data_IF_638546597082
#
_entry.id   IF_638546597082
#
_cell.length_a   1.000
_cell.length_b   1.000
_cell.length_c   1.000
_cell.angle_alpha   90.00
_cell.angle_beta   90.00
_cell.angle_gamma   90.00
#
_symmetry.space_group_name_H-M   'P 1'
#
loop_
_entity.id
_entity.type
_entity.pdbx_description
1 polymer ?
#
# COMPACT_ATOMS: atom_id res chain seq x y z
N UNK A 1 -29.67 -10.59 3.60
CA UNK A 1 -29.01 -9.79 2.21
C UNK A 1 -27.99 -9.24 2.06
N UNK A 2 -27.47 -8.84 0.71
CA UNK A 2 -26.56 -8.72 0.13
C UNK A 2 -26.01 -7.86 0.92
N UNK A 3 -25.46 -6.97 1.76
CA UNK A 3 -24.69 -5.89 2.86
C UNK A 3 -23.78 -7.12 3.51
N UNK A 4 -24.44 -7.98 4.07
CA UNK A 4 -23.81 -8.94 5.29
C UNK A 4 -23.39 -10.26 4.40
N UNK A 5 -23.53 -10.58 3.02
CA UNK A 5 -23.00 -11.15 2.39
C UNK A 5 -21.56 -10.79 2.27
N UNK A 6 -21.61 -9.65 1.60
CA UNK A 6 -20.39 -8.67 0.74
C UNK A 6 -19.41 -8.34 2.37
N UNK A 7 -20.04 -7.99 3.48
CA UNK A 7 -19.42 -7.92 4.77
C UNK A 7 -18.59 -8.97 5.30
N UNK A 8 -19.20 -10.55 4.98
CA UNK A 8 -18.60 -10.92 5.69
C UNK A 8 -17.44 -12.01 4.67
N UNK A 9 -17.38 -11.80 3.66
CA UNK A 9 -16.29 -12.25 2.12
C UNK A 9 -15.46 -10.94 2.71
N UNK A 10 -15.29 -9.83 2.84
CA UNK A 10 -14.24 -8.93 3.24
C UNK A 10 -14.07 -9.15 4.38
N UNK A 11 -14.61 -9.79 5.36
CA UNK A 11 -13.90 -9.72 6.44
C UNK A 11 -13.20 -11.55 6.44
N UNK A 12 -13.55 -11.84 5.82
CA UNK A 12 -12.45 -13.44 5.12
C UNK A 12 -11.24 -12.99 5.24
N UNK A 13 -11.46 -12.09 4.27
CA UNK A 13 -9.84 -11.75 3.49
C UNK A 13 -8.64 -11.31 4.89
N UNK A 14 -9.19 -10.83 5.77
CA UNK A 14 -8.61 -10.42 6.63
C UNK A 14 -7.70 -11.83 7.79
N UNK A 15 -8.17 -13.11 7.33
CA UNK A 15 -8.28 -14.16 7.73
C UNK A 15 -7.02 -15.12 7.28
N UNK A 16 -6.88 -14.84 5.80
CA UNK A 16 -6.05 -15.50 4.90
C UNK A 16 -4.75 -15.36 5.40
N UNK A 17 -4.08 -16.18 5.59
CA UNK A 17 -2.30 -16.28 6.18
C UNK A 17 -1.41 -15.54 4.79
N UNK A 18 -1.90 -15.42 3.92
CA UNK A 18 -1.05 -14.63 2.43
C UNK A 18 -1.66 -13.68 2.05
N UNK A 19 -2.56 -13.06 2.69
CA UNK A 19 -3.05 -11.53 2.34
C UNK A 19 -2.09 -10.43 2.22
N UNK A 20 -1.35 -9.83 0.81
CA UNK A 20 -1.25 -8.66 0.67
C UNK A 20 -2.18 -7.39 0.51
N UNK A 21 -2.10 -6.21 0.85
CA UNK A 21 -3.23 -4.91 0.88
C UNK A 21 -3.56 -5.27 -0.42
N UNK A 22 -2.61 -5.05 -1.67
CA UNK A 22 -3.33 -5.34 -2.96
C UNK A 22 -4.03 -6.16 -3.30
N UNK A 23 -3.98 -7.64 -3.22
CA UNK A 23 -4.86 -8.70 -3.25
C UNK A 23 -6.05 -8.18 -2.44
N UNK A 24 -5.61 -7.98 -1.46
CA UNK A 24 -7.21 -7.44 -0.51
C UNK A 24 -8.18 -6.43 -1.11
N UNK A 25 -7.57 -5.11 -1.97
CA UNK A 25 -8.35 -4.40 -2.32
C UNK A 25 -8.67 -4.63 -3.84
N UNK A 26 -8.14 -5.28 -4.71
CA UNK A 26 -8.48 -5.97 -5.57
C UNK A 26 -9.85 -7.05 -5.77
N UNK A 27 -9.66 -8.14 -4.63
CA UNK A 27 -10.69 -8.83 -3.79
C UNK A 27 -12.17 -7.80 -3.55
N UNK A 28 -11.64 -7.00 -2.82
CA UNK A 28 -12.99 -5.60 -2.26
C UNK A 28 -13.31 -5.49 -3.51
N UNK A 29 -12.81 -4.55 -4.80
CA UNK A 29 -13.26 -3.81 -5.47
C UNK A 29 -14.23 -5.44 -6.59
N UNK A 30 -13.78 -6.15 -6.48
CA UNK A 30 -14.49 -7.28 -7.11
C UNK A 30 -15.85 -7.93 -6.38
N UNK A 31 -16.10 -8.08 -5.21
CA UNK A 31 -16.90 -8.13 -4.31
C UNK A 31 -17.67 -7.44 -4.39
N UNK A 32 -17.29 -6.31 -4.10
CA UNK A 32 -18.12 -4.97 -4.40
C UNK A 32 -19.27 -4.48 -5.94
N UNK A 33 -18.14 -5.27 -6.77
CA UNK A 33 -19.08 -4.70 -8.20
C UNK A 33 -20.30 -5.95 -8.39
N UNK A 34 -19.70 -7.40 -7.69
CA UNK A 34 -20.93 -8.71 -7.94
C UNK A 34 -22.03 -8.28 -6.78
N UNK A 35 -21.45 -7.37 -5.85
CA UNK A 35 -22.75 -7.78 -4.67
C UNK A 35 -23.83 -6.66 -4.77
N UNK A 36 -23.17 -5.21 -4.59
CA UNK A 36 -24.04 -3.95 -4.30
C UNK A 36 -24.94 -3.75 -6.04
N UNK A 37 -26.21 -3.66 -5.51
CA UNK A 37 -27.06 -4.05 -6.50
C UNK A 37 -27.17 -2.71 -7.64
N UNK A 38 -26.78 -2.88 -8.75
CA UNK A 38 -26.80 -2.32 -10.10
C UNK A 38 -25.16 -1.62 -10.29
N UNK A 39 -24.28 -2.55 -9.69
CA UNK A 39 -23.25 -1.42 -9.68
C UNK A 39 -22.19 -2.56 -10.84
N UNK A 40 -21.83 -1.44 -11.82
CA UNK A 40 -21.07 -2.01 -12.65
C UNK A 40 -19.91 -2.46 -12.79
N UNK A 41 -18.87 -1.56 -11.75
CA UNK A 41 -17.70 -1.14 -11.17
C UNK A 41 -17.52 -1.09 -10.28
N UNK A 42 -16.72 -1.41 -9.42
CA UNK A 42 -16.31 -0.36 -8.20
C UNK A 42 -15.01 -0.02 -8.46
N UNK A 43 -14.14 0.77 -7.47
CA UNK A 43 -13.30 1.31 -7.33
C UNK A 43 -12.70 1.82 -5.62
N UNK A 44 -11.57 1.29 -5.18
CA UNK A 44 -11.03 1.30 -3.70
C UNK A 44 -9.90 2.19 -3.97
N UNK A 45 -9.41 3.31 -3.71
CA UNK A 45 -7.92 3.86 -3.63
C UNK A 45 -7.56 4.51 -1.49
N UNK A 46 -6.90 3.94 -1.89
CA UNK A 46 -6.24 4.64 -0.74
C UNK A 46 -5.03 5.67 -0.90
N UNK A 47 -5.27 6.91 -0.31
CA UNK A 47 -4.67 8.23 -0.41
C UNK A 47 -3.71 8.49 0.71
N UNK A 48 -2.88 9.59 0.86
CA UNK A 48 -1.80 9.48 1.89
C UNK A 48 -1.98 11.32 1.83
N UNK A 49 -2.28 11.81 2.83
CA UNK A 49 -2.03 13.76 3.22
C UNK A 49 -0.58 14.14 3.40
N UNK A 50 0.19 14.84 2.08
CA UNK A 50 1.29 15.22 2.01
C UNK A 50 1.52 16.27 2.76
N UNK A 51 2.34 16.70 3.77
CA UNK A 51 2.86 17.19 4.89
C UNK A 51 3.14 18.60 3.59
N UNK A 52 3.20 19.92 3.67
CA UNK A 52 3.82 20.68 3.30
C UNK A 52 6.08 20.34 3.43
N UNK A 53 6.14 19.64 4.49
CA UNK A 53 7.40 19.25 5.04
C UNK A 53 8.10 18.44 3.96
N UNK A 54 7.36 17.81 3.25
CA UNK A 54 7.92 16.57 2.17
C UNK A 54 8.56 17.66 1.10
N UNK A 55 9.50 17.76 0.41
CA UNK A 55 9.89 18.61 -0.34
C UNK A 55 9.87 17.85 -1.48
N UNK A 56 8.80 17.65 -1.65
CA UNK A 56 8.87 17.00 -3.48
C UNK A 56 8.24 18.42 -4.54
N UNK A 57 9.04 18.09 -5.47
CA UNK A 57 9.38 19.76 -6.69
C UNK A 57 7.77 19.43 -7.43
N UNK A 58 7.21 18.28 -7.43
CA UNK A 58 6.10 17.89 -8.34
C UNK A 58 4.44 17.92 -7.12
N UNK A 59 4.85 18.09 -5.70
CA UNK A 59 3.73 18.18 -4.94
C UNK A 59 2.64 19.67 -5.03
N UNK A 60 3.16 20.57 -5.91
CA UNK A 60 2.37 21.61 -6.54
C UNK A 60 1.40 21.14 -7.52
N UNK A 61 1.95 20.22 -8.54
CA UNK A 61 1.40 19.73 -9.92
C UNK A 61 0.26 18.77 -9.27
N UNK A 62 0.47 18.10 -8.10
CA UNK A 62 -0.67 16.69 -7.89
C UNK A 62 -1.51 16.78 -6.61
N UNK A 63 -1.29 17.96 -6.12
CA UNK A 63 -2.40 18.24 -4.97
C UNK A 63 -1.81 17.71 -3.48
N UNK A 64 -2.24 18.05 -2.62
CA UNK A 64 -2.14 17.35 -1.18
C UNK A 64 -2.08 15.96 -0.69
N UNK A 65 -2.89 15.64 -1.88
CA UNK A 65 -3.21 13.91 -1.53
C UNK A 65 -2.57 12.83 -2.89
N UNK A 66 -1.68 12.28 -1.99
CA UNK A 66 -0.87 11.07 -3.19
C UNK A 66 -1.56 9.76 -3.25
N UNK A 67 -1.98 9.07 -4.27
CA UNK A 67 -2.87 7.91 -4.49
C UNK A 67 -1.22 6.60 -3.78
N UNK A 68 -1.39 5.90 -2.87
CA UNK A 68 -0.62 4.87 -1.95
C UNK A 68 -0.96 3.67 -3.12
N UNK A 69 -2.83 3.56 -3.19
CA UNK A 69 -2.39 1.79 -3.68
C UNK A 69 -4.22 2.30 -4.55
N UNK A 70 -4.56 1.18 -5.51
CA UNK A 70 -5.83 1.37 -5.41
C UNK A 70 -6.05 0.18 -6.32
N UNK A 71 -7.52 -0.40 -6.48
CA UNK A 71 -7.84 -1.33 -6.69
C UNK A 71 -9.30 -1.10 -7.82
N UNK A 72 -8.79 -1.47 -8.97
CA UNK A 72 -10.44 -1.25 -9.77
C UNK A 72 -10.83 -2.64 -10.29
N UNK A 73 -12.09 -2.73 -9.99
CA UNK A 73 -13.20 -4.40 -10.59
C UNK A 73 -12.74 -4.53 -11.82
N UNK A 74 -12.77 -3.21 -12.95
CA UNK A 74 -12.72 -3.15 -14.29
C UNK A 74 -11.75 -2.46 -14.23
N UNK A 75 -11.09 -2.80 -15.69
CA UNK A 75 -10.33 -1.95 -16.73
C UNK A 75 -10.11 -0.83 -16.71
N UNK A 76 -11.24 -0.66 -17.84
CA UNK A 76 -11.87 1.03 -17.88
C UNK A 76 -12.06 2.15 -17.16
N UNK A 77 -12.77 1.28 -15.62
CA UNK A 77 -12.59 2.30 -14.44
C UNK A 77 -11.12 2.60 -14.06
N UNK A 78 -10.26 2.01 -14.22
CA UNK A 78 -8.81 2.11 -13.58
C UNK A 78 -8.38 3.38 -14.36
N UNK A 79 -8.47 3.29 -15.64
CA UNK A 79 -8.13 4.12 -16.73
C UNK A 79 -9.04 5.20 -16.79
N UNK A 80 -10.33 5.68 -16.33
CA UNK A 80 -11.04 6.93 -16.14
C UNK A 80 -10.58 7.06 -14.55
N UNK A 81 -10.01 6.31 -13.35
CA UNK A 81 -9.37 7.63 -12.20
C UNK A 81 -8.51 7.66 -12.65
N UNK A 82 -7.36 6.99 -13.57
CA UNK A 82 -5.96 7.76 -13.49
C UNK A 82 -6.03 9.08 -14.56
N UNK A 83 -7.19 9.03 -15.27
CA UNK A 83 -7.36 10.36 -16.12
C UNK A 83 -8.12 11.17 -14.87
N UNK A 84 -8.62 10.75 -13.80
CA UNK A 84 -9.25 11.86 -12.75
C UNK A 84 -7.93 12.47 -11.58
N UNK A 85 -7.06 11.65 -11.38
CA UNK A 85 -5.87 11.94 -10.90
C UNK A 85 -5.09 12.68 -11.40
N UNK A 86 -4.61 12.36 -12.90
CA UNK A 86 -3.62 13.30 -13.78
C UNK A 86 -4.53 14.78 -14.23
N UNK A 87 -5.53 14.88 -14.16
CA UNK A 87 -6.01 15.79 -14.40
C UNK A 87 -6.44 17.02 -13.25
N UNK A 88 -6.16 15.90 -12.21
CA UNK A 88 -6.90 16.51 -10.35
C UNK A 88 -8.66 17.17 -10.43
N UNK A 89 -9.08 16.21 -11.42
CA UNK A 89 -10.71 16.18 -11.62
C UNK A 89 -11.37 15.36 -11.53
N UNK A 90 -12.81 15.16 -10.61
CA UNK A 90 -13.58 14.03 -10.97
C UNK A 90 -14.24 13.77 -9.75
N UNK A 91 -14.78 12.67 -9.78
CA UNK A 91 -15.62 12.25 -8.24
C UNK A 91 -15.24 11.97 -7.04
N UNK A 92 -13.60 10.81 -7.70
CA UNK A 92 -12.10 10.39 -6.85
C UNK A 92 -11.61 11.11 -5.90
N UNK A 93 -11.34 12.28 -7.08
CA UNK A 93 -10.55 13.26 -6.32
C UNK A 93 -10.90 14.44 -5.19
N UNK A 94 -12.31 14.83 -5.76
CA UNK A 94 -13.04 15.54 -5.15
C UNK A 94 -13.47 14.70 -3.65
N UNK A 95 -14.60 13.53 -3.72
CA UNK A 95 -14.32 13.35 -2.26
C UNK A 95 -13.06 13.09 -1.63
N UNK A 96 -11.70 12.93 -1.68
CA UNK A 96 -10.75 12.96 -0.90
C UNK A 96 -10.59 14.18 -0.62
N UNK A 97 -10.87 15.62 -1.16
CA UNK A 97 -10.41 16.71 -1.21
C UNK A 97 -10.91 17.11 -0.15
N UNK A 98 -12.32 17.43 0.22
CA UNK A 98 -13.83 17.79 0.79
C UNK A 98 -14.15 16.85 1.82
N UNK A 99 -13.45 15.75 1.86
CA UNK A 99 -14.19 14.54 3.12
C UNK A 99 -15.34 14.21 3.28
N UNK A 100 -15.68 14.78 1.88
CA UNK A 100 -17.16 14.24 1.58
C UNK A 100 -17.73 13.57 0.69
N UNK A 101 -18.82 12.83 0.73
CA UNK A 101 -19.60 11.88 0.21
C UNK A 101 -19.76 12.66 -1.43
N UNK A 102 -19.69 11.93 -2.92
CA UNK A 102 -19.60 12.62 -3.97
C UNK A 102 -21.04 11.88 -4.41
N UNK A 103 -21.65 12.30 -5.20
CA UNK A 103 -22.79 11.63 -6.08
C UNK A 103 -22.96 12.37 -7.15
N UNK A 104 -22.47 11.28 -8.58
CA UNK A 104 -22.99 11.54 -9.86
C UNK A 104 -23.85 10.96 -10.20
N UNK A 105 -24.97 11.75 -10.89
CA UNK A 105 -26.72 10.92 -11.32
C UNK A 105 -26.15 10.34 -12.91
N UNK A 106 -25.88 11.42 -13.14
CA UNK A 106 -25.46 11.38 -14.89
C UNK A 106 -24.30 12.11 -15.34
N UNK A 107 -22.97 11.47 -15.42
CA UNK A 107 -22.07 11.77 -15.97
C UNK A 107 -21.98 12.75 -16.86
N UNK A 108 -23.50 12.42 -18.09
CA UNK A 108 -23.71 13.11 -19.10
C UNK A 108 -24.33 15.02 -18.79
N UNK A 109 -24.36 14.98 -17.26
CA UNK A 109 -25.25 16.36 -17.09
C UNK A 109 -24.68 16.95 -16.31
N UNK A 110 -23.44 16.04 -15.63
CA UNK A 110 -22.56 16.62 -14.61
C UNK A 110 -21.35 17.93 -15.07
N UNK A 111 -21.70 18.79 -15.31
CA UNK A 111 -20.73 19.97 -15.58
C UNK A 111 -19.74 20.02 -14.43
N UNK A 112 -19.41 19.48 -13.28
CA UNK A 112 -18.42 19.78 -12.66
C UNK A 112 -17.00 19.68 -12.71
N UNK A 113 -16.86 18.57 -14.01
CA UNK A 113 -15.69 18.52 -14.19
C UNK A 113 -15.36 17.74 -15.62
N UNK A 114 -15.83 18.63 -16.30
CA UNK A 114 -16.14 18.92 -18.27
C UNK A 114 -14.88 17.71 -18.49
N UNK A 115 -13.17 18.19 -18.37
CA UNK A 115 -12.65 16.73 -18.42
C UNK A 115 -12.56 15.53 -18.11
N UNK A 116 -12.97 15.30 -17.32
CA UNK A 116 -13.19 13.55 -16.77
C UNK A 116 -14.88 13.18 -17.08
N UNK A 117 -15.79 14.07 -17.30
CA UNK A 117 -16.93 13.66 -17.86
C UNK A 117 -17.14 12.77 -19.84
N UNK A 118 -15.93 13.30 -19.99
CA UNK A 118 -15.72 13.04 -21.48
C UNK A 118 -14.71 11.37 -21.49
N UNK A 119 -14.05 11.53 -20.23
CA UNK A 119 -13.39 9.89 -20.25
C UNK A 119 -14.21 9.21 -19.35
N UNK A 120 -15.22 9.37 -18.43
CA UNK A 120 -15.91 8.50 -17.97
C UNK A 120 -17.30 7.72 -19.04
N UNK A 121 -17.98 8.49 -19.84
CA UNK A 121 -18.72 8.02 -20.50
C UNK A 121 -17.74 7.39 -21.68
N UNK A 122 -16.98 7.69 -22.10
CA UNK A 122 -16.26 6.59 -22.84
C UNK A 122 -16.10 4.74 -22.33
N UNK A 123 -15.53 5.17 -20.63
CA UNK A 123 -15.58 3.92 -19.81
C UNK A 123 -16.96 3.44 -19.81
N UNK A 124 -18.12 4.05 -19.71
CA UNK A 124 -19.26 3.16 -19.23
C UNK A 124 -19.66 3.98 -18.73
N UNK A 125 -19.28 4.88 -17.08
CA UNK A 125 -19.35 5.02 -16.39
C UNK A 125 -20.71 6.20 -16.46
N UNK A 126 -21.76 6.14 -15.98
CA UNK A 126 -23.04 6.98 -16.40
C UNK A 126 -23.06 7.31 -14.78
N UNK A 127 -23.39 6.72 -13.87
CA UNK A 127 -23.65 7.04 -12.60
C UNK A 127 -22.61 6.73 -11.11
N UNK A 128 -22.31 7.27 -10.23
CA UNK A 128 -21.21 6.45 -9.20
C UNK A 128 -22.06 7.39 -8.10
N UNK A 129 -21.02 6.77 -6.80
CA UNK A 129 -21.02 7.19 -5.41
C UNK A 129 -20.22 6.99 -4.72
N UNK A 130 -19.37 7.97 -4.46
CA UNK A 130 -17.66 7.93 -3.80
C UNK A 130 -18.04 8.29 -1.88
N UNK A 131 -17.56 7.53 -1.47
CA UNK A 131 -17.22 7.17 0.30
C UNK A 131 -16.13 7.55 0.53
N UNK A 132 -15.42 8.53 1.05
CA UNK A 132 -14.38 8.64 1.59
C UNK A 132 -14.88 8.35 3.56
N UNK A 133 -13.41 7.34 3.72
CA UNK A 133 -13.09 7.14 5.17
C UNK A 133 -12.00 6.94 5.75
N UNK A 134 -11.23 7.46 6.92
CA UNK A 134 -10.26 7.75 7.27
C UNK A 134 -9.64 6.17 7.61
N UNK A 135 -8.21 6.12 7.24
CA UNK A 135 -7.56 4.90 7.00
C UNK A 135 -5.92 5.40 8.05
N UNK A 136 -6.22 5.53 9.57
CA UNK A 136 -4.87 5.32 9.85
C UNK A 136 -3.90 6.31 9.39
N UNK A 137 -4.23 7.61 9.56
CA UNK A 137 -3.71 8.42 8.86
C UNK A 137 -3.73 8.56 6.84
N UNK A 138 -3.88 7.61 6.56
CA UNK A 138 -4.48 7.59 5.38
C UNK A 138 -5.98 7.88 5.25
N UNK A 139 -6.31 8.22 3.92
CA UNK A 139 -7.71 8.22 3.50
C UNK A 139 -8.62 7.03 2.52
N UNK A 140 -9.52 6.35 2.58
CA UNK A 140 -10.06 5.88 1.63
C UNK A 140 -11.02 6.18 1.02
N UNK A 141 -10.79 6.11 -0.18
CA UNK A 141 -12.39 5.98 -0.84
C UNK A 141 -12.52 4.78 -1.35
N UNK A 142 -13.87 4.91 -1.64
CA UNK A 142 -14.82 3.66 -1.17
C UNK A 142 -15.99 4.14 -2.64
N UNK A 143 -15.91 3.63 -3.85
CA UNK A 143 -16.46 4.01 -5.34
C UNK A 143 -17.25 3.08 -5.56
N UNK A 144 -18.51 2.89 -5.95
CA UNK A 144 -19.16 2.64 -6.99
C UNK A 144 -19.94 3.15 -7.58
N UNK A 145 -19.76 2.23 -9.01
CA UNK A 145 -20.31 2.84 -10.35
C UNK A 145 -20.99 2.18 -11.60
N UNK A 146 -21.94 2.84 -12.11
CA UNK A 146 -22.64 1.77 -12.85
C UNK A 146 -22.47 2.36 -14.74
N UNK A 147 -22.88 1.59 -15.19
CA UNK A 147 -22.89 1.94 -17.33
C UNK A 147 -24.66 3.01 -17.26
N UNK A 148 -25.68 2.87 -15.83
CA UNK A 148 -27.35 3.61 -16.20
C UNK A 148 -27.09 4.90 -15.20
N UNK A 149 -27.22 5.99 -15.99
CA UNK A 149 -27.57 6.95 -14.79
C UNK A 149 -28.36 6.85 -14.45
N UNK A 150 -28.58 7.77 -13.05
CA UNK A 150 -29.35 7.53 -11.89
C UNK A 150 -29.23 6.45 -10.99
N UNK A 151 -28.27 5.36 -10.89
CA UNK A 151 -28.91 3.97 -10.66
C UNK A 151 -28.85 4.10 -9.30
N UNK A 152 -28.17 5.27 -8.22
CA UNK A 152 -27.86 4.81 -7.45
C UNK A 152 -28.52 5.66 -6.34
N UNK A 153 -30.07 5.66 -5.57
CA UNK A 153 -30.07 6.45 -4.30
C UNK A 153 -29.28 6.53 -3.16
N UNK A 154 -28.93 7.71 -3.28
CA UNK A 154 -27.47 8.09 -1.52
C UNK A 154 -28.27 7.66 -0.62
N UNK A 155 -29.62 8.00 -0.64
CA UNK A 155 -30.05 7.49 1.06
C UNK A 155 -30.05 6.21 0.85
N UNK A 156 -30.06 5.27 -0.05
CA UNK A 156 -30.20 4.19 0.16
C UNK A 156 -28.70 3.15 0.06
N UNK A 157 -27.71 3.88 -0.91
CA UNK A 157 -26.42 3.06 -0.91
C UNK A 157 -25.63 3.82 -0.08
N UNK A 158 -25.43 4.90 0.40
CA UNK A 158 -24.69 5.61 1.31
C UNK A 158 -24.36 4.44 2.89
N UNK A 159 -25.22 4.57 3.55
CA UNK A 159 -25.35 3.62 5.00
C UNK A 159 -24.67 2.37 4.62
N UNK A 160 -24.90 1.70 3.67
CA UNK A 160 -24.19 0.71 3.45
C UNK A 160 -22.70 0.39 3.16
N UNK A 161 -22.35 1.10 1.71
CA UNK A 161 -21.46 1.58 1.32
C UNK A 161 -20.26 2.33 2.35
N UNK A 162 -21.14 2.93 3.94
CA UNK A 162 -20.10 2.88 4.95
C UNK A 162 -19.26 2.11 5.46
N UNK A 163 -20.91 1.56 6.18
CA UNK A 163 -20.52 0.03 7.01
C UNK A 163 -19.12 -1.24 5.60
N UNK A 164 -19.46 -0.99 4.88
CA UNK A 164 -18.36 -1.96 3.78
C UNK A 164 -17.09 -1.29 3.84
N UNK A 165 -16.83 0.32 4.08
CA UNK A 165 -15.79 1.13 3.95
C UNK A 165 -14.76 0.51 5.55
N UNK A 166 -15.71 1.23 6.28
CA UNK A 166 -15.32 0.37 8.02
C UNK A 166 -14.86 -0.97 7.44
N UNK A 167 -15.58 -1.72 7.28
CA UNK A 167 -14.91 -3.44 7.15
C UNK A 167 -13.68 -3.67 6.99
N UNK A 168 -13.35 -2.36 5.27
CA UNK A 168 -12.27 -2.83 4.45
C UNK A 168 -11.03 -2.34 5.48
N UNK A 169 -11.73 -1.31 6.08
CA UNK A 169 -10.84 -0.38 6.87
C UNK A 169 -10.30 -1.59 7.86
N UNK A 170 -11.00 -1.92 8.79
CA UNK A 170 -10.59 -2.97 9.78
C UNK A 170 -9.72 -4.10 9.03
N UNK A 171 -9.74 -4.79 7.88
CA UNK A 171 -8.99 -5.68 7.10
C UNK A 171 -7.68 -5.39 6.71
N UNK A 172 -7.77 -4.05 5.92
CA UNK A 172 -6.59 -3.32 5.47
C UNK A 172 -5.63 -3.39 6.91
N UNK A 173 -6.44 -2.44 8.48
CA UNK A 173 -5.66 -2.49 9.63
C UNK A 173 -5.18 -3.92 9.74
N UNK A 174 -5.64 -4.93 9.92
CA UNK A 174 -5.10 -6.59 10.17
C UNK A 174 -3.73 -6.57 8.97
N UNK A 175 -3.86 -6.59 8.04
CA UNK A 175 -2.85 -6.84 7.23
C UNK A 175 -1.61 -6.24 7.62
N UNK A 176 -2.18 -4.78 7.74
CA UNK A 176 -0.67 -3.47 7.88
C UNK A 176 -0.68 -4.05 8.91
N UNK A 177 -0.52 -4.75 10.32
CA UNK A 177 -0.19 -5.13 11.51
C UNK A 177 0.57 -6.24 11.06
N UNK A 178 0.07 -7.32 10.75
CA UNK A 178 0.72 -8.84 10.20
C UNK A 178 1.88 -8.31 9.39
N UNK A 179 2.50 -7.99 8.87
CA UNK A 179 2.83 -7.14 7.98
C UNK A 179 4.58 -6.74 8.61
N UNK A 180 4.55 -5.80 9.55
CA UNK A 180 4.77 -5.18 10.51
C UNK A 180 5.36 -6.04 11.09
N UNK A 181 5.19 -6.23 11.69
CA UNK A 181 5.39 -7.95 12.47
C UNK A 181 6.73 -8.88 12.02
N UNK A 182 6.15 -9.32 10.91
CA UNK A 182 6.84 -10.09 9.80
C UNK A 182 7.87 -9.15 9.81
N UNK A 183 8.19 -8.09 9.33
CA UNK A 183 9.47 -7.06 9.28
C UNK A 183 10.05 -6.35 9.69
N UNK A 184 9.80 -6.64 11.63
CA UNK A 184 10.51 -7.12 12.84
C UNK A 184 10.85 -8.16 12.79
N UNK A 185 10.51 -8.95 12.67
CA UNK A 185 11.10 -10.05 12.80
C UNK A 185 12.04 -10.59 12.39
N UNK A 186 11.93 -10.38 10.87
CA UNK A 186 13.13 -10.39 9.91
C UNK A 186 13.86 -9.53 10.39
N UNK A 187 13.83 -8.09 10.33
CA UNK A 187 15.22 -7.16 11.07
C UNK A 187 16.01 -8.02 12.23
N UNK A 188 14.92 -8.36 13.50
CA UNK A 188 15.33 -8.79 14.73
C UNK A 188 16.37 -10.01 13.93
N UNK A 189 16.16 -10.82 13.24
CA UNK A 189 16.89 -12.19 12.76
C UNK A 189 18.00 -11.83 12.07
N UNK A 190 18.06 -10.63 11.89
CA UNK A 190 19.28 -10.42 10.69
C UNK A 190 19.96 -9.78 11.44
N UNK A 191 20.06 -8.68 12.55
CA UNK A 191 20.30 -8.22 13.37
C UNK A 191 21.50 -9.26 14.43
N UNK A 192 20.60 -10.55 14.80
CA UNK A 192 21.07 -11.46 15.73
C UNK A 192 22.38 -12.48 14.70
N UNK A 193 22.05 -12.66 13.64
CA UNK A 193 23.23 -12.94 12.62
C UNK A 193 24.11 -12.40 12.04
N UNK A 194 24.11 -11.08 12.21
CA UNK A 194 24.93 -10.23 12.06
C UNK A 194 25.96 -9.84 12.81
N UNK A 195 25.48 -10.02 14.53
CA UNK A 195 26.29 -9.70 15.60
C UNK A 195 27.09 -11.49 16.01
N UNK A 196 26.27 -12.28 15.57
CA UNK A 196 27.35 -13.82 15.83
C UNK A 196 28.33 -13.65 14.34
N UNK A 197 27.99 -13.25 13.24
CA UNK A 197 29.33 -13.05 12.34
C UNK A 197 30.31 -12.26 13.12
N UNK A 198 30.17 -11.47 13.06
CA UNK A 198 31.57 -10.33 13.61
C UNK A 198 31.67 -11.22 14.60
N UNK A 199 31.17 -11.38 15.95
CA UNK A 199 31.75 -11.85 17.27
C UNK A 199 32.91 -12.91 16.79
N UNK A 200 32.68 -13.95 15.39
CA UNK A 200 33.16 -14.97 15.00
C UNK A 200 34.52 -14.41 13.96
N UNK A 201 33.78 -13.64 13.54
CA UNK A 201 35.28 -12.40 12.79
C UNK A 201 36.26 -12.10 13.71
N UNK A 202 35.44 -11.22 15.24
CA UNK A 202 36.26 -10.85 15.72
C UNK A 202 37.45 -12.06 16.44
N UNK A 203 37.20 -12.98 17.15
CA UNK A 203 37.55 -14.12 17.33
C UNK A 203 38.62 -14.85 16.68
N UNK A 204 38.32 -14.99 15.13
CA UNK A 204 39.58 -15.07 13.80
C UNK A 204 40.96 -13.90 14.62
N UNK A 205 40.28 -12.72 14.24
CA UNK A 205 41.51 -11.90 14.27
C UNK A 205 41.92 -11.36 15.61
N UNK A 206 41.06 -11.86 16.87
CA UNK A 206 41.96 -12.17 18.19
C UNK A 206 43.22 -12.81 17.97
N UNK A 207 42.43 -14.54 17.69
CA UNK A 207 43.49 -15.48 17.35
C UNK A 207 44.94 -15.05 16.49
N UNK A 208 44.75 -14.96 15.18
CA UNK A 208 45.76 -15.08 14.14
C UNK A 208 46.23 -13.63 14.52
N UNK A 209 46.27 -12.52 15.12
CA UNK A 209 46.94 -11.14 15.26
C UNK A 209 47.36 -10.73 16.60
N UNK A 210 46.87 -11.70 17.66
CA UNK A 210 46.91 -11.44 19.01
C UNK A 210 46.12 -9.87 19.79
N UNK A 211 45.12 -9.54 18.72
CA UNK A 211 44.26 -8.39 19.28
C UNK A 211 43.33 -8.67 20.15
N UNK A 212 42.85 -7.67 21.28
CA UNK A 212 42.07 -7.05 22.17
C UNK A 212 40.50 -7.68 21.22
N UNK A 213 39.58 -7.83 21.89
CA UNK A 213 37.96 -7.87 20.69
C UNK A 213 37.60 -6.92 20.84
N UNK A 214 38.18 -5.30 21.45
CA UNK A 214 37.81 -4.46 21.02
C UNK A 214 38.73 -3.87 19.59
N UNK A 215 39.70 -4.20 19.47
CA UNK A 215 40.78 -4.01 18.85
C UNK A 215 40.54 -4.95 17.66
N UNK A 216 40.02 -5.82 17.76
CA UNK A 216 39.83 -6.84 16.35
C UNK A 216 38.46 -6.46 16.34
N UNK A 217 37.36 -5.49 16.50
CA UNK A 217 36.11 -4.85 16.05
C UNK A 217 36.98 -3.44 15.55
N UNK A 218 37.56 -3.04 15.94
CA UNK A 218 38.44 -1.51 15.24
C UNK A 218 38.86 -1.95 13.87
N UNK A 219 39.34 -2.69 13.88
CA UNK A 219 39.78 -3.10 12.58
C UNK A 219 38.85 -3.69 11.56
N UNK A 220 38.08 -4.27 11.88
CA UNK A 220 36.76 -4.36 11.07
C UNK A 220 36.25 -3.44 10.94
N UNK A 221 35.84 -2.78 11.48
CA UNK A 221 35.30 -1.40 11.10
C UNK A 221 35.90 -0.35 10.29
N UNK A 222 37.51 0.09 10.06
CA UNK A 222 38.12 0.37 9.51
C UNK A 222 37.66 -0.52 8.49
N UNK A 223 38.44 -1.67 8.01
CA UNK A 223 38.26 -2.38 7.16
C UNK A 223 36.39 -1.90 5.53
N UNK A 224 35.38 -2.05 7.05
CA UNK A 224 34.41 -1.44 6.49
C UNK A 224 34.41 0.01 5.67
N UNK A 225 34.79 0.93 6.54
CA UNK A 225 34.53 2.32 6.30
C UNK A 225 35.48 2.25 4.98
N UNK A 226 36.63 1.75 4.70
CA UNK A 226 37.60 2.24 3.61
C UNK A 226 36.92 1.70 2.43
N UNK A 227 36.49 0.13 2.84
CA UNK A 227 34.89 -0.58 1.46
C UNK A 227 34.00 0.36 0.84
N UNK A 228 33.47 1.06 1.99
CA UNK A 228 32.17 1.58 1.92
C UNK A 228 31.03 0.10 2.09
N UNK A 229 31.45 -0.53 2.77
CA UNK A 229 31.08 -1.86 2.97
C UNK A 229 30.21 -1.73 4.40
N UNK A 230 29.32 -2.87 4.70
CA UNK A 230 28.69 -3.05 6.34
C UNK A 230 29.85 -4.03 6.98
N UNK A 231 30.18 -3.90 8.13
CA UNK A 231 30.92 -4.32 9.08
C UNK A 231 30.68 -5.96 8.91
N UNK A 232 29.47 -6.30 9.18
CA UNK A 232 28.95 -7.87 8.92
C UNK A 232 29.51 -8.94 7.60
N UNK A 233 29.29 -7.78 6.84
CA UNK A 233 29.71 -7.92 5.20
C UNK A 233 31.26 -8.32 5.13
N UNK A 234 31.95 -7.04 5.60
CA UNK A 234 33.66 -7.94 5.63
C UNK A 234 33.66 -8.76 6.64
N UNK A 235 33.16 -9.17 8.32
CA UNK A 235 33.28 -9.92 8.70
C UNK A 235 32.76 -11.57 8.04
N UNK A 236 31.85 -11.62 7.13
CA UNK A 236 31.68 -12.86 6.54
C UNK A 236 32.57 -13.33 5.71
N UNK A 237 33.29 -11.92 4.54
CA UNK A 237 34.59 -12.35 3.74
C UNK A 237 35.57 -12.87 4.44
N UNK A 238 36.25 -12.05 6.01
CA UNK A 238 37.17 -12.95 6.26
C UNK A 238 36.73 -14.63 6.89
N UNK A 239 35.42 -14.86 7.26
CA UNK A 239 35.51 -16.00 7.51
C UNK A 239 35.13 -17.00 6.04
N UNK A 240 34.80 -16.56 5.11
CA UNK A 240 35.10 -17.64 4.06
C UNK A 240 36.27 -17.48 3.29
N UNK A 241 37.50 -16.79 3.56
CA UNK A 241 38.82 -16.34 3.42
C UNK A 241 39.35 -17.71 4.23
N UNK A 242 39.23 -17.91 5.73
CA UNK A 242 39.80 -18.83 6.44
C UNK A 242 39.50 -20.17 6.28
N UNK A 243 38.30 -20.27 5.98
CA UNK A 243 37.28 -21.56 5.49
C UNK A 243 38.20 -22.26 4.05
N UNK A 244 38.33 -21.56 2.88
CA UNK A 244 39.34 -21.98 2.04
C UNK A 244 40.99 -22.13 2.14
N UNK A 245 41.60 -20.91 3.32
CA UNK A 245 42.56 -21.73 3.49
C UNK A 245 43.48 -22.59 4.31
N UNK A 246 42.05 -23.11 5.12
CA UNK A 246 42.52 -24.05 6.22
C UNK A 246 41.91 -25.60 4.89
N UNK A 247 41.51 -25.50 4.25
CA UNK A 247 40.97 -26.53 3.36
C UNK A 247 42.52 -26.95 2.35
N UNK A 248 43.69 -25.79 2.15
CA UNK A 248 44.18 -26.56 1.47
C UNK A 248 45.82 -26.94 2.59
N UNK A 249 45.24 -27.41 3.61
CA UNK A 249 46.38 -27.64 4.91
C UNK A 249 46.24 -28.81 5.17
N UNK A 250 45.33 -29.89 4.07
CA UNK A 250 45.09 -31.34 4.84
C UNK A 250 45.75 -32.01 3.17
#
# INVERSE_FOLDING_TARGET
>A
MWVERLARDIGALAQSVEGTRDRALDQVSLLTSRHVPGCSAALVVVWRDTRPEEHDPNAELWGRHVVVDYAASHSDLAKAFEYQYTTDQGPTVHAVRERSTVVVEDSLRDDRWPAYTSMAVQCGDRSSVTYPCDLDGEILTFGVHSCRARRFDPEEVVPPLAMLAEHTVTTLRSLGRDAAAVREAVHMRRAMSARTVIDQAKGILMHARGLTSQQAFDELRRVAQRNGMKVADVARRLMAEQVTSNGHRR
#
